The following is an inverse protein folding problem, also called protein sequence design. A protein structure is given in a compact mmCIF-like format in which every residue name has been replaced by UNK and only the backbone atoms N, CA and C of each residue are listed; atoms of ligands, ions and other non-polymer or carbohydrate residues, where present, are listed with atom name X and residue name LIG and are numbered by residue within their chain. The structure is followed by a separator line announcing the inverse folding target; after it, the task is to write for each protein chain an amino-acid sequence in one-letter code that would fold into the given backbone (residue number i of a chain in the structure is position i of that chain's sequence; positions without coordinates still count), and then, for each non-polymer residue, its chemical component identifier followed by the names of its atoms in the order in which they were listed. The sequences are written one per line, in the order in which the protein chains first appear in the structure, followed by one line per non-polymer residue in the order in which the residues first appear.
data_IF_125849754812
#
_entry.id   IF_125849754812
#
_cell.length_a   1.000
_cell.length_b   1.000
_cell.length_c   1.000
_cell.angle_alpha   90.00
_cell.angle_beta   90.00
_cell.angle_gamma   90.00
#
_symmetry.space_group_name_H-M   'P 1'
#
loop_
_entity.id
_entity.type
_entity.pdbx_description
1 polymer ?
#
# COMPACT_ATOMS: atom_id res chain seq x y z
N UNK A 1 5.80 -22.38 -11.02
CA UNK A 1 4.14 -23.25 -10.71
C UNK A 1 4.34 -24.56 -11.64
N UNK A 2 4.92 -24.73 -12.89
CA UNK A 2 4.94 -26.05 -13.67
C UNK A 2 5.66 -27.21 -12.95
N UNK A 3 6.39 -27.20 -12.23
CA UNK A 3 6.66 -28.45 -11.28
C UNK A 3 5.90 -28.58 -10.40
N UNK A 4 5.29 -27.65 -9.50
CA UNK A 4 3.79 -28.44 -8.86
C UNK A 4 2.95 -29.16 -9.45
N UNK A 5 2.41 -28.36 -11.00
CA UNK A 5 1.83 -28.63 -11.87
C UNK A 5 1.57 -30.14 -12.53
N UNK A 6 3.24 -30.29 -12.90
CA UNK A 6 3.31 -31.26 -13.36
C UNK A 6 3.58 -32.66 -12.00
N UNK A 7 3.72 -32.29 -11.26
CA UNK A 7 3.89 -33.48 -9.41
C UNK A 7 2.39 -34.04 -9.49
N UNK A 8 1.34 -32.63 -9.41
CA UNK A 8 -0.41 -33.00 -9.10
C UNK A 8 -0.51 -34.14 -10.38
N UNK A 9 -0.57 -33.61 -11.35
CA UNK A 9 -0.98 -34.25 -12.45
C UNK A 9 -0.25 -35.70 -12.49
N UNK A 10 0.87 -36.02 -11.73
CA UNK A 10 1.22 -37.45 -12.35
C UNK A 10 1.04 -38.08 -10.60
N UNK A 11 0.45 -37.31 -9.74
CA UNK A 11 -0.09 -38.03 -8.33
C UNK A 11 -1.74 -37.93 -8.56
N UNK A 12 -2.29 -37.38 -9.86
CA UNK A 12 -3.71 -37.91 -9.96
C UNK A 12 -4.60 -37.11 -9.16
N UNK A 13 -3.68 -35.95 -8.44
CA UNK A 13 -4.21 -35.00 -7.71
C UNK A 13 -5.54 -33.77 -8.85
N UNK A 14 -6.07 -34.43 -8.98
CA UNK A 14 -7.02 -33.72 -10.05
C UNK A 14 -7.28 -32.16 -9.51
N UNK A 15 -8.62 -32.44 -8.10
CA UNK A 15 -8.71 -31.07 -7.86
C UNK A 15 -7.89 -29.77 -7.18
N UNK A 16 -6.10 -30.32 -6.74
CA UNK A 16 -5.65 -29.75 -6.04
C UNK A 16 -4.84 -29.23 -7.71
N UNK A 17 -4.81 -29.85 -8.66
CA UNK A 17 -4.14 -29.57 -10.09
C UNK A 17 -5.39 -28.16 -10.94
N UNK A 18 -6.56 -28.05 -10.59
CA UNK A 18 -7.77 -27.20 -10.73
C UNK A 18 -7.49 -26.62 -10.52
N UNK A 19 -7.31 -26.04 -9.18
CA UNK A 19 -7.14 -24.68 -7.95
C UNK A 19 -5.67 -24.28 -8.61
N UNK A 20 -4.83 -24.90 -8.54
CA UNK A 20 -2.97 -24.17 -8.57
C UNK A 20 -3.23 -23.76 -10.49
N UNK A 21 -4.07 -24.22 -11.13
CA UNK A 21 -4.12 -23.82 -12.57
C UNK A 21 -5.16 -22.64 -12.50
N UNK A 22 -6.44 -22.60 -11.79
CA UNK A 22 -7.04 -21.15 -11.73
C UNK A 22 -6.46 -20.43 -10.86
N UNK A 23 -5.56 -20.39 -10.05
CA UNK A 23 -4.66 -19.33 -9.58
C UNK A 23 -3.80 -18.84 -10.44
N UNK A 24 -3.13 -19.57 -10.92
CA UNK A 24 -1.94 -19.14 -11.88
C UNK A 24 -2.89 -18.57 -13.19
N UNK A 25 -3.86 -18.49 -13.51
CA UNK A 25 -4.68 -18.03 -14.76
C UNK A 25 -5.33 -16.41 -14.18
N UNK A 26 -5.38 -16.31 -13.30
CA UNK A 26 -5.93 -15.24 -12.14
C UNK A 26 -5.55 -13.99 -12.70
N UNK A 27 -3.63 -13.91 -12.82
CA UNK A 27 -3.14 -12.19 -13.47
C UNK A 27 -1.85 -13.15 -13.71
N UNK A 28 -1.39 -11.77 -14.97
CA UNK A 28 -0.43 -11.89 -15.55
C UNK A 28 0.92 -11.33 -14.27
N UNK A 29 1.47 -12.28 -14.00
CA UNK A 29 2.52 -12.08 -12.80
C UNK A 29 4.08 -11.52 -13.34
N UNK A 30 4.73 -10.28 -12.94
CA UNK A 30 5.88 -9.84 -13.90
C UNK A 30 6.53 -9.65 -12.10
N UNK A 31 7.76 -10.12 -12.76
CA UNK A 31 8.90 -10.25 -11.36
C UNK A 31 9.60 -8.97 -11.80
N UNK A 32 10.07 -7.67 -10.57
CA UNK A 32 11.47 -6.83 -11.07
C UNK A 32 12.18 -6.87 -9.60
N UNK A 33 13.14 -7.23 -9.66
CA UNK A 33 14.80 -7.06 -9.07
C UNK A 33 14.75 -5.43 -8.28
N UNK A 34 14.98 -5.35 -6.94
CA UNK A 34 15.65 -4.15 -6.37
C UNK A 34 16.57 -5.16 -6.27
N UNK A 35 18.01 -4.54 -6.66
CA UNK A 35 19.33 -4.71 -6.63
C UNK A 35 20.02 -4.64 -5.38
N UNK A 36 19.79 -3.35 -5.20
CA UNK A 36 20.03 -2.42 -4.24
C UNK A 36 18.75 -2.05 -2.86
N UNK A 37 19.53 -2.18 -2.05
CA UNK A 37 18.26 -2.25 -0.46
C UNK A 37 18.08 -0.38 0.03
N UNK A 38 17.70 -0.02 -1.52
CA UNK A 38 17.58 1.54 -1.14
C UNK A 38 16.46 2.19 -0.61
N UNK A 39 15.63 1.13 -0.03
CA UNK A 39 14.66 1.21 0.55
C UNK A 39 13.13 1.54 0.12
N UNK A 40 11.82 1.19 0.72
CA UNK A 40 10.91 0.74 -0.13
C UNK A 40 10.29 2.06 -1.44
N UNK A 41 10.85 3.23 -1.09
CA UNK A 41 10.13 4.09 -1.92
C UNK A 41 10.94 4.16 -3.17
N UNK A 42 12.02 3.12 -3.28
CA UNK A 42 12.83 2.90 -4.45
C UNK A 42 12.16 1.47 -5.11
N UNK A 43 12.03 0.43 -4.12
CA UNK A 43 11.34 -0.63 -4.74
C UNK A 43 10.25 -0.54 -5.30
N UNK A 44 9.12 0.77 -4.69
CA UNK A 44 8.03 1.40 -5.84
C UNK A 44 8.24 1.70 -6.68
N UNK A 45 9.13 2.41 -7.32
CA UNK A 45 9.70 3.23 -8.02
C UNK A 45 10.04 1.83 -9.74
N UNK A 46 10.48 0.83 -9.23
CA UNK A 46 11.16 0.28 -10.34
C UNK A 46 9.82 -0.70 -10.61
N UNK A 47 8.59 -0.26 -10.48
CA UNK A 47 7.57 -0.47 -10.45
C UNK A 47 6.61 0.27 -11.99
N UNK A 48 7.66 1.30 -12.20
CA UNK A 48 6.88 2.94 -13.13
C UNK A 48 6.73 2.40 -14.79
N UNK A 49 7.50 1.18 -14.87
CA UNK A 49 7.57 0.63 -16.61
C UNK A 49 6.23 0.13 -16.57
N UNK A 50 5.95 -0.79 -15.51
CA UNK A 50 4.81 -1.79 -15.73
C UNK A 50 3.55 -0.99 -15.47
N UNK A 51 3.30 0.06 -14.76
CA UNK A 51 2.25 1.18 -14.23
C UNK A 51 1.99 1.87 -15.29
N UNK A 52 2.78 2.58 -16.12
CA UNK A 52 2.55 3.42 -16.96
C UNK A 52 1.86 4.66 -16.70
N UNK A 53 0.54 5.08 -16.98
CA UNK A 53 0.42 5.98 -16.51
C UNK A 53 -1.03 6.02 -15.61
N UNK A 54 -1.28 4.79 -15.74
CA UNK A 54 -2.46 4.28 -14.71
C UNK A 54 -2.76 4.53 -13.55
N UNK A 55 -3.47 4.84 -12.47
CA UNK A 55 -3.52 4.31 -11.38
C UNK A 55 -3.07 3.10 -10.73
N UNK A 56 -2.59 2.65 -9.79
CA UNK A 56 -2.29 1.05 -9.09
C UNK A 56 -2.36 1.44 -7.95
N UNK A 57 -2.55 0.22 -7.49
CA UNK A 57 -2.79 -0.44 -6.19
C UNK A 57 -1.35 -0.92 -5.65
N UNK A 58 -0.71 -0.64 -4.38
CA UNK A 58 0.68 -0.89 -4.01
C UNK A 58 0.04 -1.69 -2.69
N UNK A 59 0.63 -3.01 -2.31
CA UNK A 59 0.45 -3.88 -1.46
C UNK A 59 1.63 -4.52 -1.04
N UNK A 60 1.97 -4.18 0.34
CA UNK A 60 3.23 -4.65 0.92
C UNK A 60 2.75 -6.05 1.53
N UNK A 61 4.16 -6.86 0.75
CA UNK A 61 3.30 -8.68 0.87
C UNK A 61 4.06 -9.09 2.57
N UNK A 62 4.65 -8.24 3.24
CA UNK A 62 4.30 -8.78 5.01
C UNK A 62 3.09 -8.44 5.56
N UNK A 63 2.21 -7.40 5.26
CA UNK A 63 1.09 -7.37 5.97
C UNK A 63 -0.50 -8.19 5.45
N UNK A 64 -0.69 -8.47 5.95
CA UNK A 64 -2.53 -8.84 5.87
C UNK A 64 -3.29 -7.93 6.49
N UNK A 65 -4.23 -7.36 5.87
CA UNK A 65 -5.33 -6.91 6.18
C UNK A 65 -6.72 -8.07 6.40
N UNK A 66 -7.17 -8.13 7.88
CA UNK A 66 -8.51 -8.37 8.04
C UNK A 66 -9.92 -7.86 8.24
N UNK A 67 -10.37 -7.89 7.75
CA UNK A 67 -11.50 -6.72 8.06
C UNK A 67 -12.62 -7.91 8.72
N UNK A 68 -13.40 -7.08 9.70
CA UNK A 68 -14.16 -7.87 10.94
C UNK A 68 -15.74 -7.41 10.49
N UNK A 69 -16.17 -6.47 9.83
CA UNK A 69 -17.36 -6.03 9.88
C UNK A 69 -17.80 -5.57 8.49
N UNK A 70 -17.64 -5.87 8.10
CA UNK A 70 -18.03 -5.47 6.47
C UNK A 70 -17.74 -6.67 5.46
N UNK A 71 -18.77 -6.54 4.60
CA UNK A 71 -18.42 -7.89 3.16
C UNK A 71 -17.66 -7.10 2.04
N UNK A 72 -17.21 -6.29 2.13
CA UNK A 72 -16.45 -5.97 1.17
C UNK A 72 -14.57 -5.75 1.21
N UNK A 73 -13.91 -5.97 0.83
CA UNK A 73 -12.50 -6.10 1.15
C UNK A 73 -12.54 -4.58 0.86
N UNK A 74 -11.05 -4.80 2.10
CA UNK A 74 -10.40 -2.99 2.14
C UNK A 74 -9.98 -2.21 0.95
N UNK A 75 -9.58 -3.47 -0.05
CA UNK A 75 -9.20 -2.67 -0.86
C UNK A 75 -10.24 -2.14 -2.07
N UNK A 76 -11.19 -2.83 -2.63
CA UNK A 76 -12.53 -2.65 -2.76
C UNK A 76 -13.04 -1.35 -2.31
N UNK A 77 -13.08 -1.07 -1.27
CA UNK A 77 -13.71 0.19 -0.46
C UNK A 77 -12.87 1.10 -0.91
N UNK A 78 -11.22 0.96 -0.81
CA UNK A 78 -10.40 2.00 -1.28
C UNK A 78 -10.04 2.61 -2.95
N UNK A 79 -10.69 1.44 -3.27
CA UNK A 79 -11.02 2.00 -5.00
C UNK A 79 -12.04 2.51 -5.06
N UNK A 80 -13.35 2.66 -4.36
CA UNK A 80 -14.52 3.25 -4.30
C UNK A 80 -14.16 4.56 -4.11
N UNK A 81 -13.39 4.67 -2.92
CA UNK A 81 -13.32 6.18 -2.55
C UNK A 81 -12.56 6.56 -3.55
N UNK A 82 -11.34 5.93 -4.26
CA UNK A 82 -10.04 6.58 -5.65
C UNK A 82 -11.04 6.83 -6.81
N UNK A 83 -12.47 6.23 -7.28
CA UNK A 83 -13.04 6.19 -8.27
C UNK A 83 -14.04 7.85 -7.65
N UNK A 84 -14.20 7.91 -6.67
CA UNK A 84 -15.24 9.34 -6.63
C UNK A 84 -14.44 10.52 -6.07
N UNK A 85 -12.87 10.07 -5.72
CA UNK A 85 -12.36 11.28 -5.36
C UNK A 85 -11.35 11.89 -6.35
N UNK A 86 -11.02 10.76 -7.65
CA UNK A 86 -10.03 10.98 -8.42
C UNK A 86 -8.65 11.33 -7.85
N UNK A 87 -8.31 10.53 -6.71
CA UNK A 87 -6.96 11.15 -5.74
C UNK A 87 -6.46 9.49 -5.46
N UNK A 88 -5.34 9.44 -4.94
CA UNK A 88 -4.46 8.70 -3.93
C UNK A 88 -5.10 8.64 -2.54
N UNK A 89 -5.39 6.93 -2.35
CA UNK A 89 -5.90 6.71 -1.28
C UNK A 89 -4.81 5.63 -0.30
N UNK A 90 -4.89 6.11 1.32
CA UNK A 90 -3.94 5.08 1.50
C UNK A 90 -4.78 4.68 3.05
N UNK A 91 -4.91 3.38 3.33
CA UNK A 91 -5.68 2.79 4.49
C UNK A 91 -4.79 3.09 5.18
N UNK A 92 -5.70 3.55 6.81
CA UNK A 92 -5.16 4.16 7.65
C UNK A 92 -5.85 2.59 9.00
N UNK A 93 -5.31 2.74 10.15
CA UNK A 93 -5.71 2.02 11.00
C UNK A 93 -4.81 3.28 12.47
N UNK A 94 -6.12 3.03 13.40
CA UNK A 94 -5.69 3.20 14.75
C UNK A 94 -4.86 2.37 15.22
N UNK A 95 -3.72 3.34 15.66
CA UNK A 95 -2.86 2.91 16.56
C UNK A 95 -2.25 3.53 18.24
N UNK A 96 -1.86 2.62 19.43
CA UNK A 96 -1.37 3.31 20.38
C UNK A 96 -0.80 4.60 20.09
N UNK A 97 -0.67 5.38 20.91
CA UNK A 97 -0.39 6.78 20.69
C UNK A 97 1.36 6.41 20.74
N UNK A 98 2.09 5.49 21.63
CA UNK A 98 3.38 4.59 22.27
C UNK A 98 4.15 4.40 21.14
N UNK A 99 3.18 3.11 19.67
CA UNK A 99 3.23 2.86 19.05
C UNK A 99 3.86 3.72 17.34
N UNK A 100 3.19 5.09 17.26
CA UNK A 100 3.55 5.86 16.45
C UNK A 100 4.66 5.92 15.80
N UNK A 101 6.00 5.82 16.68
CA UNK A 101 7.30 5.43 16.16
C UNK A 101 7.81 4.76 14.87
N UNK A 102 7.07 3.76 14.85
CA UNK A 102 7.24 2.14 14.37
C UNK A 102 6.37 2.64 13.00
N UNK A 103 5.62 3.30 12.54
CA UNK A 103 5.01 3.91 11.42
C UNK A 103 4.69 5.06 10.37
N UNK A 104 4.54 4.86 9.62
CA UNK A 104 4.40 6.50 8.92
C UNK A 104 2.94 6.64 9.62
N UNK A 105 2.56 8.21 9.57
CA UNK A 105 1.59 8.69 10.61
C UNK A 105 0.92 9.34 9.78
N UNK A 106 -0.32 9.47 9.25
CA UNK A 106 -0.71 10.56 8.61
C UNK A 106 -2.04 11.16 9.72
N UNK A 107 -1.89 12.93 9.08
CA UNK A 107 -2.82 14.12 9.41
C UNK A 107 -3.71 14.04 8.74
N UNK A 108 -4.46 15.22 8.78
CA UNK A 108 -6.13 15.41 8.04
C UNK A 108 -7.50 15.61 8.47
N UNK A 109 -7.98 16.44 7.70
CA UNK A 109 -9.68 16.60 8.14
C UNK A 109 -10.29 15.36 7.72
N UNK A 110 -11.15 15.26 8.80
CA UNK A 110 -12.32 14.52 8.23
C UNK A 110 -13.20 14.78 7.68
N UNK A 111 -13.26 13.86 6.38
CA UNK A 111 -14.65 14.90 5.61
C UNK A 111 -15.63 13.63 5.15
N UNK A 112 -15.48 12.06 5.41
CA UNK A 112 -16.62 11.37 5.39
C UNK A 112 -16.56 10.81 7.19
N UNK A 113 -17.44 9.28 7.61
CA UNK A 113 -16.92 8.75 8.54
C UNK A 113 -15.66 7.79 8.48
N UNK A 114 -15.09 7.55 7.65
CA UNK A 114 -13.82 6.71 7.41
C UNK A 114 -12.89 7.20 6.53
N UNK A 115 -13.19 8.66 6.13
CA UNK A 115 -12.25 9.13 5.73
C UNK A 115 -12.31 10.62 5.64
N UNK A 116 -10.94 10.66 5.40
CA UNK A 116 -9.78 11.94 5.77
C UNK A 116 -9.49 12.65 4.19
N UNK A 117 -9.39 13.58 4.11
CA UNK A 117 -8.21 14.45 3.62
C UNK A 117 -7.17 14.75 4.08
N UNK A 118 -5.90 14.45 3.72
CA UNK A 118 -4.93 14.32 4.15
C UNK A 118 -3.95 15.69 3.58
N UNK A 119 -3.46 16.35 5.10
CA UNK A 119 -2.60 17.14 4.77
C UNK A 119 -1.01 16.80 5.70
N UNK A 120 -1.09 16.22 6.24
CA UNK A 120 0.68 15.95 6.48
C UNK A 120 0.34 14.13 6.71
N UNK A 121 1.98 14.06 6.01
CA UNK A 121 2.15 12.51 6.30
C UNK A 121 3.94 12.85 6.75
N UNK A 122 4.03 11.85 8.14
CA UNK A 122 5.04 11.85 8.77
C UNK A 122 5.49 10.49 9.26
N UNK A 123 7.02 10.19 8.38
CA UNK A 123 7.22 8.78 8.89
C UNK A 123 8.35 8.30 10.67
N UNK A 124 7.50 7.37 11.10
CA UNK A 124 8.21 7.35 12.57
C UNK A 124 8.20 8.22 13.10
N UNK A 125 7.44 9.48 13.59
CA UNK A 125 7.82 10.41 14.41
C UNK A 125 7.66 10.32 15.26
N UNK A 126 8.25 10.86 16.61
CA UNK A 126 8.49 10.91 17.79
C UNK A 126 6.52 11.18 18.32
N UNK A 127 6.31 10.19 19.55
CA UNK A 127 4.93 10.76 19.97
C UNK A 127 4.38 11.56 19.73
N UNK A 128 5.11 12.81 20.17
CA UNK A 128 5.15 14.11 20.81
C UNK A 128 4.74 14.76 19.98
N UNK A 129 5.41 14.71 18.29
CA UNK A 129 5.72 15.41 16.97
C UNK A 129 3.93 14.54 16.20
N UNK A 130 4.15 13.52 16.32
CA UNK A 130 2.86 12.85 15.91
C UNK A 130 1.92 13.36 15.14
N UNK A 131 1.25 13.79 14.14
CA UNK A 131 -0.20 14.40 14.05
C UNK A 131 -1.39 13.95 14.50
N UNK A 132 -0.99 12.84 14.20
CA UNK A 132 -2.47 11.96 15.08
C UNK A 132 -1.88 10.51 15.52
N UNK A 133 -2.49 9.54 15.34
CA UNK A 133 -2.38 8.32 15.59
C UNK A 133 -2.93 7.47 14.56
N UNK A 134 -3.34 7.58 13.70
CA UNK A 134 -3.63 7.50 12.12
C UNK A 134 -2.13 6.69 11.55
N UNK A 135 -2.12 5.37 11.72
CA UNK A 135 -0.63 4.62 11.08
C UNK A 135 -1.16 4.35 9.74
N UNK A 136 -0.52 4.30 8.59
CA UNK A 136 -0.56 3.68 7.20
C UNK A 136 -0.10 2.29 7.20
N UNK A 137 -1.83 1.42 6.46
CA UNK A 137 -1.79 0.10 6.87
C UNK A 137 -1.07 -0.75 5.74
N UNK A 138 -0.04 -0.56 4.87
CA UNK A 138 0.41 -1.42 3.96
C UNK A 138 -0.26 -0.98 2.75
N UNK A 139 -1.17 -0.75 2.82
CA UNK A 139 -2.60 -0.51 1.58
C UNK A 139 -2.47 0.39 0.90
N UNK A 140 -2.40 1.22 -0.66
CA UNK A 140 -2.20 2.25 -1.03
C UNK A 140 -2.66 2.17 -2.47
N UNK A 141 -3.75 3.00 -3.28
CA UNK A 141 -3.89 3.17 -4.30
C UNK A 141 -3.52 4.62 -4.05
N UNK A 142 -2.34 4.13 -5.58
CA UNK A 142 -1.70 5.69 -6.57
C UNK A 142 -1.82 6.09 -7.36
N UNK A 143 -2.36 7.43 -7.83
CA UNK A 143 -2.00 7.84 -8.58
C UNK A 143 -0.32 7.96 -9.52
N UNK A 144 -0.29 8.04 -10.80
CA UNK A 144 0.66 7.79 -11.23
C UNK A 144 2.04 8.92 -10.73
N UNK A 145 1.70 10.08 -10.55
CA UNK A 145 2.17 10.98 -10.68
C UNK A 145 3.64 11.00 -9.00
N UNK A 146 2.63 9.95 -8.34
CA UNK A 146 3.93 9.46 -6.83
C UNK A 146 5.79 8.84 -7.51
N UNK A 147 5.79 8.63 -8.68
CA UNK A 147 6.53 8.11 -9.49
C UNK A 147 7.77 9.56 -9.73
N UNK A 148 7.12 10.54 -9.70
CA UNK A 148 7.62 12.23 -10.37
C UNK A 148 8.06 12.28 -8.65
N UNK A 149 7.01 12.36 -7.52
CA UNK A 149 7.90 12.42 -5.99
C UNK A 149 8.81 11.74 -5.76
N UNK A 150 9.07 10.36 -6.04
CA UNK A 150 9.91 9.42 -5.76
C UNK A 150 11.17 9.62 -6.14
N UNK A 151 10.80 10.48 -7.33
CA UNK A 151 12.50 10.42 -8.33
C UNK A 151 13.08 11.54 -7.69
N UNK A 152 12.42 12.68 -7.10
CA UNK A 152 12.81 13.73 -6.17
C UNK A 152 13.09 13.32 -4.50
N UNK A 153 12.47 12.67 -4.23
CA UNK A 153 12.55 12.34 -2.84
C UNK A 153 14.02 12.01 -2.43
N UNK A 154 14.47 12.68 -1.34
CA UNK A 154 16.20 12.38 -1.41
C UNK A 154 16.50 11.51 0.06
N UNK A 155 17.23 10.81 0.03
CA UNK A 155 17.36 9.67 1.38
C UNK A 155 16.95 10.28 2.42
N UNK A 156 16.54 9.51 3.00
CA UNK A 156 16.05 9.93 4.07
C UNK A 156 16.40 9.04 5.85
N UNK A 157 15.54 8.40 6.52
CA UNK A 157 16.04 7.81 7.68
C UNK A 157 16.71 6.54 6.82
N UNK A 158 17.99 6.00 7.68
CA UNK A 158 18.57 4.97 7.01
C UNK A 158 19.11 4.86 6.07
N UNK A 159 19.41 6.40 4.70
CA UNK A 159 19.63 6.74 3.67
C UNK A 159 19.12 5.74 2.63
N UNK A 160 17.79 5.32 3.08
CA UNK A 160 17.04 4.78 1.89
C UNK A 160 15.67 5.97 1.59
N UNK A 161 14.86 5.58 0.40
CA UNK A 161 14.14 6.44 0.17
C UNK A 161 12.93 5.90 0.64
N UNK A 162 12.26 6.74 1.31
CA UNK A 162 11.03 6.58 2.33
C UNK A 162 9.91 7.11 1.23
N UNK A 163 9.00 5.82 0.97
CA UNK A 163 7.55 6.62 0.80
C UNK A 163 6.74 7.37 0.93
N UNK A 164 6.86 7.50 2.45
CA UNK A 164 6.10 7.89 3.43
C UNK A 164 6.17 9.67 2.97
N UNK A 165 7.88 10.10 2.75
CA UNK A 165 8.46 11.23 2.51
C UNK A 165 7.92 11.82 1.18
N UNK A 166 7.61 10.38 0.17
CA UNK A 166 7.32 10.76 -1.38
C UNK A 166 6.14 11.27 -0.95
N UNK A 167 4.97 10.87 -0.50
CA UNK A 167 3.74 10.98 -0.43
C UNK A 167 3.41 12.16 0.16
N UNK A 168 3.96 12.44 1.35
CA UNK A 168 4.13 14.25 1.74
C UNK A 168 4.77 15.29 1.01
N UNK A 169 6.02 14.75 -0.07
CA UNK A 169 5.77 15.59 -1.02
C UNK A 169 4.95 16.18 -2.00
N UNK A 170 3.97 14.60 -2.63
CA UNK A 170 2.80 15.13 -3.34
C UNK A 170 1.65 15.97 -2.54
N UNK A 171 1.76 15.51 -1.38
CA UNK A 171 0.07 16.62 -0.84
C UNK A 171 0.73 18.15 -1.07
N UNK A 172 1.55 18.31 -1.91
CA UNK A 172 2.04 19.88 -1.78
C UNK A 172 1.12 20.44 -3.29
N UNK A 173 1.11 19.63 -4.06
CA UNK A 173 0.06 19.71 -5.43
C UNK A 173 -0.47 18.53 -5.60
N UNK A 174 -1.35 17.97 -5.09
CA UNK A 174 -2.04 16.12 -5.37
C UNK A 174 -2.64 15.94 -3.71
N UNK A 175 -4.19 16.28 -4.33
CA UNK A 175 -4.73 16.21 -3.37
C UNK A 175 -4.79 14.09 -2.72
N UNK A 176 -4.69 13.78 -1.36
CA UNK A 176 -4.60 12.48 -1.09
C UNK A 176 -5.85 11.94 0.02
N UNK A 177 -6.22 10.98 0.48
CA UNK A 177 -7.29 10.52 1.63
C UNK A 177 -6.75 9.59 1.89
N UNK A 178 -7.03 9.61 3.16
CA UNK A 178 -7.24 8.27 3.96
C UNK A 178 -8.26 7.55 4.29
N UNK A 179 -8.43 6.57 4.17
CA UNK A 179 -9.05 5.50 4.28
C UNK A 179 -9.08 4.57 5.85
N UNK A 180 -9.87 5.18 6.56
CA UNK A 180 -9.75 4.07 7.85
C UNK A 180 -10.50 3.06 8.09
N UNK A 181 -10.07 1.70 7.80
CA UNK A 181 -10.62 0.99 7.78
C UNK A 181 -10.94 -0.24 8.82
N UNK A 182 -12.27 -0.70 9.14
CA UNK A 182 -12.63 -1.61 10.63
C UNK A 182 -11.58 -2.56 10.60
N UNK A 183 -11.32 -3.40 10.94
CA UNK A 183 -10.33 -4.99 11.14
C UNK A 183 -9.13 -4.99 11.58
N UNK A 184 -8.28 -5.63 11.41
CA UNK A 184 -7.02 -5.94 12.35
C UNK A 184 -5.86 -5.80 11.27
N UNK A 185 -4.82 -5.46 11.47
CA UNK A 185 -3.39 -5.66 10.65
C UNK A 185 -2.90 -6.40 11.45
N UNK A 186 -1.81 -7.62 10.55
CA UNK A 186 -1.11 -8.85 11.27
C UNK A 186 -0.03 -8.44 10.47
N UNK A 187 1.13 -8.17 10.52
CA UNK A 187 2.59 -7.62 9.94
C UNK A 187 3.80 -8.24 11.05
#
# INVERSE_FOLDING_TARGET
SGELERRLESDQKDELLAKVRRISHMANIHFVWQTELNGLGDAVSHGRTFVGSDPFALLLGDTILRQTDSSKPVLQQMTEVHEEKKASVVALEEVDREKVSRYGIAGGTQIQHDILALDQLVEKPLPEEAPSNLAIAARYIFQPEIFEHLSRTPRGKNHEIQLTDAMAAMLSDHEMYGFRFSGRRYD
#
